data_IF_314676312251
#
_entry.id   IF_314676312251
#
_cell.length_a   1.000
_cell.length_b   1.000
_cell.length_c   1.000
_cell.angle_alpha   90.00
_cell.angle_beta   90.00
_cell.angle_gamma   90.00
#
_symmetry.space_group_name_H-M   'P 1'
#
loop_
_entity.id
_entity.type
_entity.pdbx_description
1 polymer ?
#
# COMPACT_ATOMS: atom_id res chain seq x y z
N UNK A 1 0.53 -6.15 -12.63
CA UNK A 1 -0.18 -7.50 -11.92
C UNK A 1 0.77 -8.00 -10.89
N UNK A 2 0.89 -8.04 -9.53
CA UNK A 2 1.75 -8.45 -8.60
C UNK A 2 1.64 -10.46 -8.72
N UNK A 3 3.02 -10.67 -8.62
CA UNK A 3 2.98 -12.06 -9.60
C UNK A 3 2.62 -13.06 -8.12
N UNK A 4 2.24 -14.42 -8.10
CA UNK A 4 2.25 -15.19 -7.12
C UNK A 4 3.48 -15.03 -6.05
N UNK A 5 4.53 -14.88 -6.71
CA UNK A 5 6.10 -15.11 -5.88
C UNK A 5 5.97 -13.96 -4.89
N UNK A 6 5.80 -12.38 -5.65
CA UNK A 6 6.08 -11.73 -4.83
C UNK A 6 4.74 -11.50 -3.66
N UNK A 7 3.76 -11.55 -3.70
CA UNK A 7 2.54 -12.15 -3.11
C UNK A 7 3.30 -12.89 -1.67
N UNK A 8 3.64 -13.71 -2.12
CA UNK A 8 4.30 -14.84 -0.60
C UNK A 8 4.97 -14.12 0.37
N UNK A 9 6.10 -13.46 -1.06
CA UNK A 9 6.98 -12.88 -0.25
C UNK A 9 6.77 -11.98 0.74
N UNK A 10 6.18 -11.09 0.58
CA UNK A 10 5.11 -10.05 1.02
C UNK A 10 4.75 -10.93 2.32
N UNK A 11 3.86 -11.75 2.11
CA UNK A 11 3.13 -12.86 3.26
C UNK A 11 4.43 -13.06 4.59
N UNK A 12 5.47 -13.29 3.75
CA UNK A 12 6.39 -13.52 4.61
C UNK A 12 7.45 -13.37 5.34
N UNK A 13 7.76 -11.67 4.62
CA UNK A 13 7.85 -10.74 5.31
C UNK A 13 7.00 -10.09 6.97
N UNK A 14 6.10 -9.51 6.64
CA UNK A 14 4.98 -9.60 7.30
C UNK A 14 4.86 -10.28 8.67
N UNK A 15 5.22 -12.05 8.48
CA UNK A 15 4.97 -13.20 9.36
C UNK A 15 5.42 -13.47 10.14
N UNK A 16 6.85 -13.35 9.30
CA UNK A 16 8.32 -13.61 9.86
C UNK A 16 9.25 -12.88 10.18
N UNK A 17 9.52 -11.49 9.66
CA UNK A 17 10.63 -10.78 9.87
C UNK A 17 10.35 -9.42 10.71
N UNK A 18 8.87 -9.01 10.46
CA UNK A 18 8.78 -8.15 11.09
C UNK A 18 8.33 -8.54 12.92
N UNK A 19 8.78 -7.75 13.87
CA UNK A 19 9.32 -7.68 14.91
C UNK A 19 8.26 -7.29 15.79
N UNK A 20 7.79 -5.89 15.17
CA UNK A 20 7.07 -4.57 15.71
C UNK A 20 7.61 -3.87 16.48
N UNK A 21 8.79 -3.72 16.78
CA UNK A 21 10.01 -2.92 16.95
C UNK A 21 9.67 -1.40 16.25
N UNK A 22 9.36 -1.54 14.89
CA UNK A 22 8.16 -0.35 14.55
C UNK A 22 7.23 -0.38 13.32
N UNK A 23 6.80 0.28 12.80
CA UNK A 23 6.14 0.19 11.72
C UNK A 23 6.02 -0.19 10.47
N UNK A 24 5.21 -0.94 9.49
CA UNK A 24 4.80 -1.39 8.63
C UNK A 24 4.74 -0.07 7.68
N UNK A 25 5.16 0.57 6.59
CA UNK A 25 4.93 1.09 5.68
C UNK A 25 5.18 0.78 4.28
N UNK A 26 3.72 1.60 3.86
CA UNK A 26 3.14 0.52 2.32
C UNK A 26 3.12 1.53 1.40
N UNK A 27 4.01 2.11 0.50
CA UNK A 27 4.10 3.45 -0.59
C UNK A 27 2.90 2.88 -2.18
N UNK A 28 2.04 3.58 -2.45
CA UNK A 28 1.97 3.21 -4.07
C UNK A 28 1.03 1.63 -3.46
N UNK A 29 0.04 1.57 -2.86
CA UNK A 29 -0.87 0.54 -2.23
C UNK A 29 -1.79 0.60 -3.58
N UNK A 30 -2.23 1.49 -4.50
CA UNK A 30 -3.32 0.94 -5.80
C UNK A 30 -4.61 0.61 -4.93
N UNK A 31 -5.30 -0.75 -5.64
CA UNK A 31 -6.43 -1.24 -5.24
C UNK A 31 -6.01 -2.28 -4.00
N UNK A 32 -5.25 -2.21 -3.54
CA UNK A 32 -4.56 -3.21 -1.84
C UNK A 32 -3.95 -4.53 -2.80
N UNK A 33 -3.62 -4.83 -4.03
CA UNK A 33 -3.41 -6.05 -4.66
C UNK A 33 -1.85 -6.85 -3.58
N UNK A 34 -1.27 -5.74 -3.10
CA UNK A 34 0.01 -6.16 -2.56
C UNK A 34 -0.58 -6.24 -0.83
N UNK A 35 -1.33 -4.96 -0.43
CA UNK A 35 -1.03 -4.57 0.51
C UNK A 35 -1.81 -5.85 1.56
N UNK A 36 -2.76 -6.46 0.96
CA UNK A 36 -3.42 -7.50 1.37
C UNK A 36 -2.69 -8.77 1.89
N UNK A 37 -1.78 -9.29 1.14
CA UNK A 37 -0.82 -10.32 1.42
C UNK A 37 -0.01 -9.85 2.78
N UNK A 38 0.82 -8.52 2.52
CA UNK A 38 1.16 -8.36 3.44
C UNK A 38 0.34 -8.19 5.17
N UNK A 39 -0.84 -7.66 5.53
CA UNK A 39 -1.78 -7.57 6.52
C UNK A 39 -2.13 -8.80 6.27
N UNK A 40 -1.81 -10.43 5.23
CA UNK A 40 -2.61 -11.36 6.38
C UNK A 40 -1.38 -12.18 6.64
N UNK A 41 0.17 -11.72 6.28
CA UNK A 41 0.95 -11.98 7.08
C UNK A 41 1.23 -11.41 8.13
N UNK A 42 1.10 -10.35 8.72
CA UNK A 42 0.94 -9.52 9.86
C UNK A 42 -0.03 -10.35 10.86
N UNK A 43 -1.62 -10.76 10.38
CA UNK A 43 -2.11 -11.29 11.01
C UNK A 43 -1.81 -12.91 11.78
N UNK A 44 -1.05 -13.19 11.14
CA UNK A 44 -0.80 -15.04 11.64
C UNK A 44 0.81 -15.06 11.68
N UNK A 45 1.42 -13.62 12.04
CA UNK A 45 2.65 -12.71 13.09
C UNK A 45 2.25 -13.58 14.65
N UNK A 46 3.18 -14.54 14.91
CA UNK A 46 3.35 -14.87 16.42
C UNK A 46 4.22 -13.89 17.64
N UNK A 47 5.05 -13.44 16.55
CA UNK A 47 6.41 -12.58 17.48
C UNK A 47 4.90 -11.25 17.93
N UNK A 48 4.09 -10.96 17.52
CA UNK A 48 3.46 -9.05 17.34
C UNK A 48 2.53 -9.70 17.90
N UNK A 49 1.86 -9.48 19.52
CA UNK A 49 0.74 -9.19 20.01
C UNK A 49 -0.22 -8.20 19.57
N UNK A 50 0.49 -7.21 19.11
CA UNK A 50 -0.29 -5.85 18.99
C UNK A 50 -0.33 -5.65 17.45
N UNK A 51 -1.22 -6.14 16.89
CA UNK A 51 -0.92 -6.11 15.53
C UNK A 51 -1.47 -4.80 14.59
N UNK A 52 -2.71 -4.37 15.75
CA UNK A 52 -3.86 -3.49 15.07
C UNK A 52 -3.26 -2.25 14.75
N UNK A 53 -4.01 -1.67 13.20
CA UNK A 53 -3.32 -0.20 12.90
C UNK A 53 -1.52 -0.47 12.59
N UNK A 54 -0.94 -1.56 12.32
CA UNK A 54 0.49 -1.40 11.88
C UNK A 54 1.02 -1.55 10.96
N UNK A 55 0.45 -1.11 9.72
CA UNK A 55 0.55 -1.21 8.46
C UNK A 55 -0.23 0.28 7.90
N UNK A 56 0.89 1.24 7.53
CA UNK A 56 0.46 2.55 7.05
C UNK A 56 0.36 2.39 5.38
N UNK A 57 -1.25 2.20 4.58
CA UNK A 57 -0.56 2.03 2.91
C UNK A 57 -0.98 3.21 2.76
N UNK A 58 0.08 4.28 1.73
CA UNK A 58 -0.31 4.77 1.40
C UNK A 58 -0.34 5.16 -0.13
N UNK A 59 -1.44 6.25 -0.82
CA UNK A 59 -1.50 6.74 -2.38
C UNK A 59 -2.33 7.43 -2.48
N UNK A 60 -2.28 8.17 -3.38
CA UNK A 60 -2.94 9.48 -3.75
C UNK A 60 -4.87 9.24 -3.71
N UNK A 61 -4.85 7.53 -4.79
CA UNK A 61 -6.34 7.23 -4.67
C UNK A 61 -6.80 8.10 -5.21
N UNK A 62 -6.32 8.59 -6.44
CA UNK A 62 -7.02 9.54 -7.89
C UNK A 62 -7.17 8.29 -9.09
N UNK A 63 -8.44 8.28 -9.34
CA UNK A 63 -8.64 7.73 -10.89
C UNK A 63 -8.22 8.39 -11.56
N UNK A 64 -7.24 7.75 -12.74
CA UNK A 64 -6.41 8.55 -13.75
C UNK A 64 -7.75 8.61 -14.96
N UNK A 65 -7.26 9.85 -15.22
CA UNK A 65 -7.95 10.63 -15.98
C UNK A 65 -7.93 9.64 -17.80
N UNK A 66 -8.70 9.43 -18.50
CA UNK A 66 -9.19 8.24 -19.04
C UNK A 66 -8.03 8.10 -20.13
N UNK A 67 -6.98 8.98 -20.52
CA UNK A 67 -5.55 9.02 -20.98
C UNK A 67 -4.52 7.74 -21.00
N UNK A 68 -4.49 7.86 -19.03
CA UNK A 68 -3.50 7.41 -18.82
C UNK A 68 -4.20 5.24 -18.42
N UNK A 69 -5.52 5.22 -18.96
CA UNK A 69 -5.85 3.88 -18.62
C UNK A 69 -5.81 3.10 -20.44
N UNK A 70 -4.92 3.79 -21.30
CA UNK A 70 -4.72 3.19 -22.25
C UNK A 70 -3.48 2.47 -22.35
N UNK A 71 -2.15 2.83 -21.62
CA UNK A 71 -1.27 2.03 -21.27
C UNK A 71 -1.16 1.13 -20.07
N UNK A 72 -2.40 0.46 -19.76
CA UNK A 72 -2.43 -1.10 -18.41
C UNK A 72 -3.58 -0.71 -17.81
N UNK A 73 -4.33 0.70 -17.70
CA UNK A 73 -4.75 1.01 -16.73
C UNK A 73 -6.49 -0.22 -16.91
N UNK A 74 -6.61 -0.37 -18.01
CA UNK A 74 -8.20 -1.48 -18.52
C UNK A 74 -7.80 -2.97 -17.32
N UNK A 75 -6.84 -2.77 -17.14
CA UNK A 75 -6.45 -4.50 -16.53
C UNK A 75 -7.03 -4.62 -14.60
N UNK A 76 -6.38 -3.16 -14.15
CA UNK A 76 -6.56 -2.41 -12.64
C UNK A 76 -8.09 -2.65 -12.24
N UNK A 77 -8.76 -2.13 -13.53
CA UNK A 77 -9.94 -1.43 -12.88
C UNK A 77 -10.74 -2.56 -14.09
N UNK A 78 -11.16 -3.43 -13.54
CA UNK A 78 -12.29 -4.97 -13.96
C UNK A 78 -13.55 -3.95 -14.28
N UNK A 79 -13.95 -3.59 -12.79
CA UNK A 79 -15.09 -2.12 -12.74
C UNK A 79 -14.70 -1.11 -13.67
N UNK A 80 -14.30 -0.86 -14.70
CA UNK A 80 -14.31 0.87 -15.34
C UNK A 80 -15.59 1.23 -15.28
N UNK A 81 -16.70 0.85 -14.54
CA UNK A 81 -18.19 1.58 -14.64
C UNK A 81 -17.83 1.83 -13.11
N UNK A 82 -17.85 1.46 -12.33
CA UNK A 82 -18.19 2.03 -10.90
C UNK A 82 -16.46 3.16 -10.96
N UNK A 83 -15.66 2.73 -10.88
CA UNK A 83 -14.21 3.92 -10.53
C UNK A 83 -14.71 5.05 -11.87
N UNK A 84 -14.77 4.97 -12.99
CA UNK A 84 -15.22 6.38 -13.93
C UNK A 84 -16.55 6.98 -13.48
N UNK A 85 -17.22 6.76 -12.47
CA UNK A 85 -18.18 7.52 -11.93
C UNK A 85 -17.55 8.50 -10.30
N UNK A 86 -16.46 8.18 -10.12
CA UNK A 86 -16.25 9.06 -8.66
C UNK A 86 -14.27 9.45 -9.18
N UNK A 87 -14.38 10.02 -8.59
CA UNK A 87 -12.82 10.86 -8.58
C UNK A 87 -11.40 9.90 -7.62
N UNK A 88 -12.45 9.33 -7.01
CA UNK A 88 -11.17 8.06 -6.13
C UNK A 88 -11.42 6.91 -6.43
N UNK A 89 -10.67 5.87 -6.22
CA UNK A 89 -10.70 4.30 -6.03
C UNK A 89 -10.55 4.13 -4.43
N UNK A 90 -10.85 4.78 -3.50
CA UNK A 90 -10.43 4.55 -1.92
C UNK A 90 -11.81 3.67 -1.75
N UNK A 91 -12.65 3.75 -1.96
CA UNK A 91 -13.62 2.62 -1.85
C UNK A 91 -13.50 1.11 -2.39
N UNK A 92 -12.46 0.76 -3.59
CA UNK A 92 -12.60 -0.24 -3.76
C UNK A 92 -11.09 -0.74 -2.65
N UNK A 93 -9.92 0.27 -2.47
CA UNK A 93 -9.07 -0.23 -1.99
C UNK A 93 -9.70 -1.02 -0.60
N UNK A 94 -10.71 -0.53 -0.09
CA UNK A 94 -11.25 -0.55 1.53
C UNK A 94 -12.00 -1.65 1.11
N UNK A 95 -13.03 -2.09 0.11
CA UNK A 95 -13.49 -3.36 -0.21
C UNK A 95 -12.49 -4.33 -0.20
N UNK A 96 -11.43 -4.34 -0.79
CA UNK A 96 -10.63 -5.43 -1.11
C UNK A 96 -9.49 -5.67 -0.20
N UNK A 97 -9.77 -5.02 0.64
CA UNK A 97 -8.84 -5.32 2.21
C UNK A 97 -9.82 -5.12 3.43
N UNK A 98 -11.23 -5.35 3.02
CA UNK A 98 -11.84 -5.39 4.07
C UNK A 98 -11.61 -6.65 5.14
N UNK A 99 -11.35 -7.65 4.98
CA UNK A 99 -11.34 -8.41 6.19
C UNK A 99 -9.93 -8.35 7.38
N UNK A 100 -8.92 -7.28 6.55
CA UNK A 100 -7.84 -7.12 7.64
C UNK A 100 -7.46 -5.58 7.35
N UNK A 101 -9.00 -5.11 7.13
CA UNK A 101 -8.74 -3.26 7.53
C UNK A 101 -8.11 -2.78 8.74
N UNK A 102 -8.10 -3.69 9.33
CA UNK A 102 -8.01 -3.37 11.11
C UNK A 102 -6.56 -3.30 11.47
N UNK A 103 -5.68 -3.76 10.47
CA UNK A 103 -4.12 -3.96 10.81
C UNK A 103 -3.83 -3.16 9.67
N UNK A 104 -4.38 -2.19 8.83
CA UNK A 104 -4.11 -0.73 8.50
C UNK A 104 -4.51 -0.10 8.63
N UNK A 105 -3.65 0.96 8.53
CA UNK A 105 -3.90 2.63 8.41
C UNK A 105 -4.01 3.04 6.72
N UNK A 106 -5.35 3.67 6.13
CA UNK A 106 -5.22 3.74 5.07
C UNK A 106 -4.61 5.46 4.95
N UNK A 107 -3.88 5.89 4.64
CA UNK A 107 -3.07 7.23 4.15
C UNK A 107 -3.76 7.33 2.74
N UNK A 108 -4.70 8.30 2.90
CA UNK A 108 -4.97 9.00 1.72
C UNK A 108 -3.91 10.49 1.35
N UNK A 109 -3.13 10.36 -0.10
CA UNK A 109 -2.82 11.89 -0.08
C UNK A 109 -1.57 11.88 -1.08
N UNK A 110 -0.66 13.07 -1.41
CA UNK A 110 0.50 12.62 -2.51
C UNK A 110 1.62 12.31 -1.45
N UNK A 111 2.00 10.98 -1.61
CA UNK A 111 3.44 11.00 -0.86
C UNK A 111 4.35 11.97 -0.75
N UNK A 112 4.27 12.60 -2.23
CA UNK A 112 5.41 13.96 -1.66
C UNK A 112 5.22 15.13 -1.23
N UNK A 113 4.18 14.89 -0.55
CA UNK A 113 4.25 16.00 0.55
C UNK A 113 3.47 15.97 1.98
N UNK A 114 3.68 14.71 2.41
CA UNK A 114 3.80 13.65 3.32
C UNK A 114 4.90 13.83 4.46
N UNK A 115 4.88 14.26 5.65
CA UNK A 115 5.97 13.24 6.22
C UNK A 115 5.75 12.23 7.31
N UNK A 116 6.79 11.56 7.61
CA UNK A 116 6.66 10.41 8.87
C UNK A 116 6.41 10.88 9.85
N UNK A 117 5.44 11.17 11.06
CA UNK A 117 5.77 11.63 12.26
C UNK A 117 5.42 10.40 13.54
N UNK A 118 5.30 8.58 12.86
CA UNK A 118 5.20 7.98 13.88
C UNK A 118 5.91 7.07 14.31
N UNK A 119 6.28 5.59 15.22
CA UNK A 119 7.05 5.11 15.93
C UNK A 119 8.42 5.13 14.11
N UNK A 120 9.36 4.42 14.99
CA UNK A 120 10.43 4.06 13.40
C UNK A 120 9.92 3.16 12.32
N UNK A 121 10.41 3.53 11.28
CA UNK A 121 9.60 2.21 10.49
C UNK A 121 10.57 1.42 10.23
N UNK A 122 10.09 -0.26 10.47
CA UNK A 122 10.93 -1.44 10.67
C UNK A 122 10.94 -1.64 8.99
N UNK A 123 9.86 -1.90 8.43
CA UNK A 123 9.48 -2.31 6.93
C UNK A 123 9.33 -1.57 6.76
N UNK A 124 10.31 -1.06 5.04
CA UNK A 124 9.86 -0.03 3.75
C UNK A 124 9.30 -0.65 2.44
N UNK A 125 8.12 -0.88 2.08
CA UNK A 125 8.38 -1.13 0.70
C UNK A 125 7.59 -0.36 -0.51
N UNK A 126 8.02 -0.12 -1.49
CA UNK A 126 7.81 1.06 -2.20
C UNK A 126 7.39 0.32 -3.75
N UNK A 127 6.35 0.46 -3.65
CA UNK A 127 5.32 0.06 -5.20
C UNK A 127 4.73 1.06 -5.82
N UNK A 128 5.87 1.89 -5.83
CA UNK A 128 5.23 3.78 -7.02
C UNK A 128 5.82 3.74 -8.20
N UNK A 129 4.97 3.67 -8.97
CA UNK A 129 5.46 3.72 -10.43
C UNK A 129 5.52 5.56 -10.57
N UNK A 130 7.22 5.67 -10.11
CA UNK A 130 7.17 7.49 -10.63
C UNK A 130 8.61 7.10 -11.38
N UNK A 131 8.66 8.37 -11.90
CA UNK A 131 10.28 7.92 -12.82
C UNK A 131 11.59 8.34 -11.90
N UNK A 132 12.44 7.28 -11.77
CA UNK A 132 13.40 7.07 -11.08
C UNK A 132 14.22 8.26 -10.42
N UNK A 133 14.32 9.31 -11.35
CA UNK A 133 15.33 10.28 -10.66
C UNK A 133 14.50 11.40 -9.40
N UNK A 134 13.25 11.16 -9.51
CA UNK A 134 12.18 11.83 -8.16
C UNK A 134 12.28 11.13 -6.61
N UNK A 135 12.29 9.42 -7.00
CA UNK A 135 12.00 8.79 -6.10
C UNK A 135 13.10 9.01 -5.01
N UNK A 136 14.57 8.83 -4.92
CA UNK A 136 15.78 8.75 -4.30
C UNK A 136 15.61 9.84 -3.23
N UNK A 137 15.34 10.74 -3.55
CA UNK A 137 15.69 12.43 -2.98
C UNK A 137 14.45 12.61 -2.07
N UNK A 138 13.40 11.83 -2.76
CA UNK A 138 12.11 11.94 -1.96
C UNK A 138 11.97 10.75 -0.93
N UNK A 139 12.47 9.60 -0.99
CA UNK A 139 12.34 9.08 0.21
C UNK A 139 13.02 9.42 1.51
N UNK A 140 14.25 9.98 1.29
CA UNK A 140 15.53 10.72 2.03
C UNK A 140 14.41 11.73 2.65
N UNK A 141 13.62 12.51 2.02
CA UNK A 141 12.53 13.63 2.64
C UNK A 141 11.54 13.02 3.64
N UNK A 142 10.56 12.07 3.06
CA UNK A 142 9.86 11.16 4.15
C UNK A 142 10.08 10.68 5.94
N UNK A 143 11.40 10.53 4.93
CA UNK A 143 12.10 9.46 6.57
C UNK A 143 13.40 9.86 6.88
N UNK A 144 13.93 11.17 6.97
CA UNK A 144 14.75 11.54 7.61
C UNK A 144 14.09 12.41 8.71
#
# INVERSE_FOLDING_TARGET
>A
MTSIRERKVLKYFARCLYSGAGEIVYLGSGVAGTVYPFALGLSKNQQVLEKKSRIYAYDAFTTPKQKVAARGGQIYYQNIRESQKQDSYLHIFQKNCKTLIDYVNVCDGDITTLSWLHKPIEILHIDIAKKIKSMATHCQRIFA
#
